data_IF_740734687370
#
_entry.id   IF_740734687370
#
_cell.length_a   1.000
_cell.length_b   1.000
_cell.length_c   1.000
_cell.angle_alpha   90.00
_cell.angle_beta   90.00
_cell.angle_gamma   90.00
#
_symmetry.space_group_name_H-M   'P 1'
#
loop_
_entity.id
_entity.type
_entity.pdbx_description
1 polymer ?
#
# COMPACT_ATOMS: atom_id res chain seq x y z
N UNK A 1 -6.17 7.79 1.61
CA UNK A 1 -7.24 6.50 1.15
C UNK A 1 -6.34 5.65 -0.32
N UNK A 2 -6.51 4.47 -0.04
CA UNK A 2 -6.13 3.64 -0.92
C UNK A 2 -7.20 3.14 -2.28
N UNK A 3 -7.16 3.61 -3.30
CA UNK A 3 -7.86 3.50 -4.41
C UNK A 3 -7.59 2.63 -5.77
N UNK A 4 -8.46 2.00 -6.29
CA UNK A 4 -8.61 1.10 -7.35
C UNK A 4 -7.62 0.07 -7.22
N UNK A 5 -6.95 -0.78 -6.19
CA UNK A 5 -6.34 -2.22 -6.36
C UNK A 5 -7.38 -2.96 -6.86
N UNK A 6 -7.11 -3.78 -7.81
CA UNK A 6 -8.08 -4.67 -8.81
C UNK A 6 -8.67 -4.27 -9.70
N UNK A 7 -8.85 -2.96 -9.71
CA UNK A 7 -9.60 -2.14 -11.23
C UNK A 7 -9.58 -2.91 -12.44
N UNK A 8 -10.54 -2.88 -13.02
CA UNK A 8 -10.75 -3.49 -14.13
C UNK A 8 -10.82 -2.85 -15.03
N UNK A 9 -10.11 -3.08 -16.70
CA UNK A 9 -9.96 -1.93 -17.36
C UNK A 9 -11.42 -1.36 -17.84
N UNK A 10 -11.30 0.16 -17.95
CA UNK A 10 -12.27 1.03 -18.60
C UNK A 10 -12.92 1.43 -16.82
N UNK A 11 -12.53 0.89 -15.68
CA UNK A 11 -13.15 1.16 -14.27
C UNK A 11 -12.92 2.65 -13.84
N UNK A 12 -11.95 3.27 -14.02
CA UNK A 12 -11.68 4.82 -13.62
C UNK A 12 -11.95 5.49 -14.71
N UNK A 13 -12.46 5.47 -16.10
CA UNK A 13 -12.99 5.73 -16.55
C UNK A 13 -14.78 6.22 -17.04
N UNK A 14 -15.49 5.32 -15.77
CA UNK A 14 -16.86 5.18 -15.22
C UNK A 14 -17.17 6.46 -14.69
N UNK A 15 -18.70 6.07 -14.26
CA UNK A 15 -19.00 7.40 -13.27
C UNK A 15 -19.05 6.42 -11.62
N UNK A 16 -19.36 5.27 -12.07
CA UNK A 16 -19.29 4.61 -10.90
C UNK A 16 -17.69 5.03 -9.83
N UNK A 17 -16.45 5.00 -10.41
CA UNK A 17 -15.30 5.59 -10.03
C UNK A 17 -15.20 7.01 -9.48
N UNK A 18 -16.03 8.32 -10.46
CA UNK A 18 -16.24 9.00 -9.90
C UNK A 18 -17.08 9.56 -9.12
N UNK A 19 -18.34 8.23 -8.92
CA UNK A 19 -18.99 8.67 -7.23
C UNK A 19 -17.94 8.42 -6.10
N UNK A 20 -16.95 7.16 -6.22
CA UNK A 20 -16.65 6.72 -5.27
C UNK A 20 -15.36 7.76 -4.98
N UNK A 21 -14.58 8.31 -5.81
CA UNK A 21 -13.66 10.14 -5.37
C UNK A 21 -14.57 11.06 -4.77
N UNK A 22 -15.67 11.31 -5.67
CA UNK A 22 -17.00 12.12 -4.72
C UNK A 22 -17.37 11.36 -3.10
N UNK A 23 -17.28 10.34 -2.66
CA UNK A 23 -17.62 9.56 -1.69
C UNK A 23 -16.23 9.46 -0.62
N UNK A 24 -15.60 9.63 -1.56
CA UNK A 24 -14.47 9.96 -0.92
C UNK A 24 -13.95 10.99 -0.01
N UNK A 25 -14.31 12.24 -0.86
CA UNK A 25 -14.06 13.34 -1.05
C UNK A 25 -14.90 13.97 0.58
N UNK A 26 -16.21 13.48 0.73
CA UNK A 26 -17.15 13.69 1.74
C UNK A 26 -16.73 13.27 2.37
N UNK A 27 -15.93 12.24 2.77
CA UNK A 27 -15.86 11.84 4.20
C UNK A 27 -14.75 12.54 5.02
N UNK A 28 -13.50 13.12 3.41
CA UNK A 28 -12.88 14.18 4.27
C UNK A 28 -11.22 13.83 3.73
N UNK A 29 -11.28 12.57 2.75
CA UNK A 29 -10.30 12.00 1.95
C UNK A 29 -9.69 13.78 1.90
N UNK A 30 -8.02 13.85 1.99
CA UNK A 30 -7.16 14.79 1.31
C UNK A 30 -5.98 14.37 0.88
N UNK A 31 -6.11 12.88 0.86
CA UNK A 31 -5.03 11.90 -0.07
C UNK A 31 -5.64 10.64 -0.62
N UNK A 32 -5.22 10.49 -1.58
CA UNK A 32 -5.87 9.39 -2.77
C UNK A 32 -4.55 8.13 -3.16
N UNK A 33 -4.04 7.49 -2.44
CA UNK A 33 -3.15 6.19 -3.41
C UNK A 33 -3.75 5.65 -4.37
N UNK A 34 -3.64 6.13 -5.77
CA UNK A 34 -4.66 5.60 -6.76
C UNK A 34 -3.33 4.27 -7.07
N UNK A 35 -3.88 3.05 -6.98
CA UNK A 35 -2.86 1.68 -7.09
C UNK A 35 -3.45 1.21 -9.01
N UNK A 36 -2.50 0.77 -9.39
CA UNK A 36 -2.51 0.46 -10.49
C UNK A 36 -1.65 -1.12 -10.66
N UNK A 37 -2.64 -2.46 -11.42
CA UNK A 37 -2.02 -3.57 -10.48
C UNK A 37 -0.81 -3.78 -12.03
N UNK A 38 -0.21 -4.24 -12.17
CA UNK A 38 0.63 -4.47 -12.68
C UNK A 38 1.00 -6.28 -12.54
N UNK A 39 1.48 -6.65 -13.52
CA UNK A 39 1.35 -8.31 -13.10
C UNK A 39 2.72 -8.66 -13.98
N UNK A 40 3.09 -10.71 -13.39
CA UNK A 40 4.10 -10.97 -13.66
C UNK A 40 3.58 -12.48 -13.82
N UNK A 41 3.70 -13.50 -14.41
CA UNK A 41 3.17 -14.60 -14.65
C UNK A 41 3.31 -15.88 -13.53
N UNK A 42 4.82 -15.56 -13.11
CA UNK A 42 5.21 -16.42 -11.71
C UNK A 42 6.23 -15.41 -10.46
N UNK A 43 6.36 -15.67 -9.37
CA UNK A 43 7.39 -14.74 -8.41
C UNK A 43 8.51 -14.58 -8.75
N UNK A 44 8.66 -15.61 -9.89
CA UNK A 44 9.97 -15.21 -10.16
C UNK A 44 10.50 -15.09 -11.51
N UNK A 45 9.64 -14.86 -12.34
CA UNK A 45 9.11 -14.59 -13.84
C UNK A 45 10.29 -12.78 -14.16
N UNK A 46 10.43 -12.78 -15.33
CA UNK A 46 11.43 -11.23 -15.30
C UNK A 46 10.81 -10.50 -15.58
N UNK A 47 9.63 -10.69 -16.43
CA UNK A 47 8.35 -9.69 -17.43
C UNK A 47 7.66 -9.23 -16.45
N UNK A 48 7.61 -7.63 -16.46
CA UNK A 48 6.22 -7.52 -15.53
C UNK A 48 5.33 -6.67 -16.84
N UNK A 49 4.32 -7.14 -17.39
CA UNK A 49 3.36 -6.54 -17.95
C UNK A 49 1.98 -5.79 -17.25
N UNK A 50 1.45 -4.56 -18.47
CA UNK A 50 -0.15 -4.55 -18.27
C UNK A 50 -0.85 -5.30 -18.37
N UNK A 51 -1.81 -6.20 -17.33
CA UNK A 51 -2.91 -7.09 -17.74
C UNK A 51 -3.96 -6.49 -18.80
N UNK A 52 -4.63 -7.27 -19.59
CA UNK A 52 -5.82 -6.69 -20.53
C UNK A 52 -7.29 -6.60 -19.48
N UNK A 53 -7.66 -7.22 -18.47
CA UNK A 53 -8.31 -7.42 -17.52
C UNK A 53 -8.46 -6.03 -16.39
N UNK A 54 -7.25 -6.44 -15.57
CA UNK A 54 -6.97 -5.47 -14.74
C UNK A 54 -5.74 -4.52 -14.67
N UNK A 55 -5.34 -3.90 -16.32
CA UNK A 55 -4.84 -2.96 -16.40
C UNK A 55 -5.31 -1.81 -16.74
N UNK A 56 -5.03 -0.58 -16.42
CA UNK A 56 -6.06 0.51 -16.64
C UNK A 56 -5.18 1.24 -17.93
N UNK A 57 -6.10 1.79 -19.11
CA UNK A 57 -5.76 2.27 -19.62
C UNK A 57 -5.24 3.91 -19.35
N UNK A 58 -4.34 4.66 -19.96
CA UNK A 58 -3.11 5.54 -19.64
C UNK A 58 -4.78 6.70 -19.50
N UNK A 59 -5.58 6.67 -20.63
CA UNK A 59 -6.48 7.75 -20.66
C UNK A 59 -7.59 7.93 -19.32
N UNK A 60 -8.03 6.59 -19.25
CA UNK A 60 -8.54 6.65 -17.54
C UNK A 60 -7.81 6.50 -16.71
N UNK A 61 -6.50 6.24 -16.32
CA UNK A 61 -5.81 6.63 -15.22
C UNK A 61 -5.71 7.82 -15.10
N UNK A 62 -5.38 8.65 -16.46
CA UNK A 62 -5.02 10.51 -16.04
C UNK A 62 -6.33 10.89 -16.12
N UNK A 63 -7.34 10.50 -16.23
CA UNK A 63 -8.55 11.24 -16.47
C UNK A 63 -9.22 11.10 -14.55
N UNK A 64 -9.08 9.74 -14.01
CA UNK A 64 -9.36 9.47 -12.86
C UNK A 64 -8.64 10.45 -11.67
N UNK A 65 -7.22 10.60 -12.39
CA UNK A 65 -6.09 11.26 -11.58
C UNK A 65 -6.79 13.03 -11.29
N UNK A 66 -7.13 13.31 -12.49
CA UNK A 66 -7.42 15.36 -12.99
C UNK A 66 -8.70 15.27 -12.21
N UNK A 67 -9.70 14.15 -11.92
CA UNK A 67 -10.68 14.33 -11.25
C UNK A 67 -10.73 14.44 -9.97
N UNK A 68 -9.96 13.52 -9.25
CA UNK A 68 -9.23 13.39 -7.90
C UNK A 68 -8.58 14.86 -7.53
N UNK A 69 -8.07 15.61 -8.81
CA UNK A 69 -7.50 16.77 -8.58
C UNK A 69 -8.65 18.06 -8.13
N UNK A 70 -9.64 17.65 -9.17
CA UNK A 70 -10.43 19.05 -9.58
C UNK A 70 -11.73 18.85 -8.36
N UNK A 71 -11.51 17.68 -7.67
CA UNK A 71 -11.92 17.71 -6.13
C UNK A 71 -11.25 18.35 -5.10
N UNK A 72 -10.16 18.50 -5.03
CA UNK A 72 -9.15 19.39 -4.27
C UNK A 72 -8.18 18.66 -3.28
N UNK A 73 -8.39 16.66 -3.90
CA UNK A 73 -7.54 15.97 -3.03
C UNK A 73 -6.37 15.82 -4.26
N UNK A 74 -5.18 15.43 -3.32
CA UNK A 74 -3.58 15.18 -3.52
C UNK A 74 -3.71 13.72 -4.04
N UNK A 75 -3.34 13.40 -4.86
CA UNK A 75 -2.47 12.10 -5.82
C UNK A 75 -1.13 11.51 -5.24
N UNK A 76 -1.31 10.04 -4.97
CA UNK A 76 0.25 9.88 -4.69
C UNK A 76 -0.50 8.42 -5.96
N UNK A 77 0.83 8.30 -6.89
CA UNK A 77 0.32 6.97 -8.05
C UNK A 77 1.42 5.80 -7.13
N UNK A 78 0.77 4.50 -7.40
CA UNK A 78 1.21 3.60 -6.66
C UNK A 78 1.06 2.22 -7.63
N UNK A 79 1.82 1.82 -8.71
CA UNK A 79 1.93 0.95 -9.74
C UNK A 79 2.23 -0.62 -8.96
N UNK A 80 1.62 -1.34 -8.42
CA UNK A 80 1.38 -2.83 -7.25
C UNK A 80 1.68 -4.12 -8.50
N UNK A 81 2.80 -4.72 -8.31
CA UNK A 81 3.38 -5.75 -8.53
C UNK A 81 1.83 -7.00 -7.73
N UNK A 82 1.67 -7.78 -9.23
CA UNK A 82 0.68 -9.22 -8.80
C UNK A 82 1.20 -10.31 -9.66
N UNK A 83 1.34 -11.58 -9.03
CA UNK A 83 1.75 -12.96 -9.52
C UNK A 83 0.17 -13.20 -9.98
N UNK A 84 0.37 -13.88 -11.56
CA UNK A 84 -0.80 -14.89 -11.74
C UNK A 84 -0.53 -16.20 -10.95
N UNK A 85 0.46 -16.60 -10.26
CA UNK A 85 0.51 -17.96 -9.96
C UNK A 85 0.04 -18.23 -8.74
N UNK A 86 -0.51 -16.97 -7.74
CA UNK A 86 -1.09 -17.11 -6.55
C UNK A 86 0.11 -16.72 -5.64
N UNK A 87 0.76 -16.38 -6.22
CA UNK A 87 2.28 -16.34 -4.96
C UNK A 87 1.65 -14.89 -4.65
N UNK A 88 1.85 -13.95 -3.18
CA UNK A 88 1.86 -12.64 -3.30
C UNK A 88 2.82 -11.79 -3.43
N UNK A 89 2.91 -10.47 -3.63
CA UNK A 89 4.07 -9.55 -4.31
C UNK A 89 5.42 -9.88 -2.86
N UNK A 90 5.03 -9.97 -1.69
CA UNK A 90 6.23 -10.15 -0.91
C UNK A 90 6.66 -11.57 -0.76
N UNK A 91 6.18 -12.61 -1.54
CA UNK A 91 6.99 -13.63 -2.18
C UNK A 91 7.99 -13.78 -3.53
N UNK A 92 7.75 -12.37 -4.37
CA UNK A 92 8.61 -12.28 -5.31
C UNK A 92 10.19 -12.04 -5.05
N UNK A 93 10.85 -13.26 -5.17
CA UNK A 93 12.51 -13.42 -5.65
C UNK A 93 12.90 -13.96 -6.82
N UNK A 94 14.00 -13.68 -6.95
CA UNK A 94 15.13 -14.11 -7.81
C UNK A 94 15.95 -15.43 -7.13
N UNK A 95 15.49 -16.32 -6.85
CA UNK A 95 16.92 -17.31 -6.30
C UNK A 95 16.73 -18.38 -6.70
N UNK A 96 16.83 -17.70 -8.33
CA UNK A 96 17.38 -18.80 -9.27
C UNK A 96 18.88 -18.04 -10.13
N UNK A 97 19.14 -16.94 -10.02
CA UNK A 97 20.18 -16.52 -9.95
C UNK A 97 21.67 -17.53 -9.78
N UNK A 98 21.55 -19.08 -10.72
CA UNK A 98 22.56 -19.80 -10.08
C UNK A 98 22.72 -20.62 -11.50
N UNK A 99 23.84 -20.97 -11.41
CA UNK A 99 24.81 -21.72 -12.81
C UNK A 99 23.80 -23.04 -12.63
N UNK A 100 22.94 -23.47 -13.50
CA UNK A 100 22.01 -24.90 -13.16
C UNK A 100 22.85 -25.56 -14.55
N UNK A 101 22.90 -25.07 -15.53
CA UNK A 101 23.28 -25.68 -17.31
C UNK A 101 24.49 -25.17 -17.01
N UNK A 102 26.27 -26.08 -16.99
CA UNK A 102 27.52 -25.56 -17.24
C UNK A 102 27.29 -24.66 -18.20
N UNK A 103 28.22 -23.35 -18.09
CA UNK A 103 28.70 -22.48 -19.30
C UNK A 103 27.42 -21.44 -19.26
N UNK A 104 26.19 -21.75 -18.72
CA UNK A 104 24.59 -20.94 -18.51
C UNK A 104 24.55 -20.39 -17.21
N UNK A 105 24.65 -19.17 -17.33
CA UNK A 105 24.46 -18.34 -16.33
C UNK A 105 23.19 -17.49 -16.76
N UNK A 106 21.97 -17.76 -15.76
CA UNK A 106 20.70 -17.38 -16.06
C UNK A 106 20.55 -15.96 -14.92
N UNK A 107 20.82 -14.68 -15.81
CA UNK A 107 21.27 -13.37 -15.23
C UNK A 107 19.06 -13.19 -14.86
N UNK A 108 18.53 -13.37 -14.05
CA UNK A 108 17.16 -13.30 -13.92
C UNK A 108 17.40 -12.00 -13.23
N UNK A 109 17.78 -11.96 -12.05
CA UNK A 109 17.81 -10.58 -11.36
C UNK A 109 17.91 -9.20 -12.12
N UNK A 110 19.00 -9.57 -13.11
CA UNK A 110 19.12 -7.92 -13.93
C UNK A 110 18.00 -8.13 -14.89
N UNK A 111 17.34 -9.06 -15.47
CA UNK A 111 16.14 -8.88 -16.44
C UNK A 111 15.05 -8.29 -15.77
N UNK A 112 14.94 -9.27 -14.43
CA UNK A 112 13.73 -8.41 -13.94
C UNK A 112 13.84 -7.22 -13.10
N UNK A 113 14.62 -6.50 -12.81
CA UNK A 113 15.36 -5.24 -12.35
C UNK A 113 15.26 -4.22 -13.95
N UNK A 114 15.76 -5.34 -15.05
CA UNK A 114 15.26 -3.76 -16.35
C UNK A 114 13.87 -4.21 -16.48
N UNK A 115 13.16 -4.90 -16.32
CA UNK A 115 11.54 -4.64 -16.47
C UNK A 115 11.00 -3.85 -15.58
N UNK A 116 11.76 -3.94 -14.11
CA UNK A 116 11.36 -2.89 -13.26
C UNK A 116 11.54 -2.08 -13.24
N UNK A 117 12.26 -1.46 -13.96
CA UNK A 117 12.88 0.05 -14.28
C UNK A 117 12.18 0.58 -15.34
N UNK A 118 11.98 -0.32 -16.41
CA UNK A 118 10.69 -0.05 -17.58
C UNK A 118 9.44 0.66 -17.18
N UNK A 119 8.81 -0.61 -16.21
CA UNK A 119 7.49 0.06 -15.23
C UNK A 119 7.23 1.12 -15.02
N UNK A 120 8.61 1.37 -13.77
CA UNK A 120 8.73 2.62 -13.42
C UNK A 120 8.77 3.60 -13.57
N UNK A 121 9.44 3.81 -15.06
CA UNK A 121 10.04 5.00 -15.89
C UNK A 121 8.26 5.26 -16.22
N UNK A 122 7.61 4.12 -16.70
CA UNK A 122 6.47 3.94 -17.38
C UNK A 122 5.44 4.81 -17.02
N UNK A 123 5.09 4.08 -15.77
CA UNK A 123 4.12 5.29 -14.77
C UNK A 123 4.70 6.41 -14.23
N UNK A 124 5.87 6.81 -13.87
CA UNK A 124 6.41 7.75 -13.40
C UNK A 124 5.94 9.02 -14.72
N UNK A 125 6.26 8.76 -15.33
CA UNK A 125 6.03 9.87 -16.59
C UNK A 125 4.51 10.30 -16.64
N UNK A 126 3.70 8.98 -16.43
CA UNK A 126 2.17 9.65 -16.32
C UNK A 126 1.95 10.08 -15.30
N UNK A 127 2.65 9.77 -13.78
CA UNK A 127 2.59 10.59 -12.75
C UNK A 127 3.21 12.42 -13.25
N UNK A 128 4.26 12.57 -13.74
CA UNK A 128 4.52 13.64 -14.46
C UNK A 128 3.65 14.45 -14.48
N UNK A 129 2.94 13.72 -15.69
CA UNK A 129 2.00 14.44 -16.74
C UNK A 129 0.67 14.99 -15.97
N UNK A 130 0.36 13.93 -15.01
CA UNK A 130 -0.61 14.47 -14.11
C UNK A 130 -0.81 15.03 -12.76
N UNK A 131 0.48 15.63 -12.72
CA UNK A 131 1.24 16.55 -11.58
C UNK A 131 0.31 15.78 -10.24
N UNK A 132 0.60 13.95 -10.38
CA UNK A 132 0.86 13.54 -8.89
C UNK A 132 1.98 14.21 -7.83
N UNK A 133 1.28 14.31 -6.70
CA UNK A 133 2.45 15.37 -5.47
C UNK A 133 3.20 14.11 -5.07
N UNK A 134 3.06 12.77 -4.81
CA UNK A 134 3.80 11.59 -5.15
C UNK A 134 3.68 10.64 -6.18
N UNK A 135 4.91 9.78 -6.20
CA UNK A 135 4.90 8.70 -6.88
C UNK A 135 5.91 7.20 -6.10
N UNK A 136 5.04 6.36 -5.74
CA UNK A 136 5.42 5.16 -5.29
C UNK A 136 5.88 4.16 -6.11
N UNK A 137 6.84 3.76 -6.02
CA UNK A 137 8.07 2.96 -6.85
C UNK A 137 7.60 1.67 -6.97
N UNK A 138 7.24 1.06 -6.00
CA UNK A 138 6.50 -0.45 -6.14
C UNK A 138 5.71 -0.53 -4.21
N UNK A 139 5.22 -1.76 -4.00
CA UNK A 139 4.67 -1.88 -2.78
C UNK A 139 5.01 -3.56 -2.42
N UNK A 140 5.53 -3.43 -1.12
CA UNK A 140 5.69 -4.85 -0.48
C UNK A 140 6.69 -5.95 -1.29
N UNK A 141 7.87 -5.45 -2.10
CA UNK A 141 8.50 -6.59 -2.55
C UNK A 141 9.94 -6.79 -1.39
N UNK A 142 9.34 -6.77 -0.45
CA UNK A 142 10.68 -6.98 0.72
C UNK A 142 11.95 -7.77 0.47
N UNK A 143 11.64 -9.24 -0.05
CA UNK A 143 12.72 -9.79 -0.37
C UNK A 143 14.30 -9.68 -1.21
N UNK A 144 13.22 -8.11 -2.53
CA UNK A 144 14.42 -7.74 -3.35
C UNK A 144 15.18 -6.69 -2.87
N UNK A 145 14.61 -5.80 -1.24
CA UNK A 145 15.43 -4.87 -0.89
C UNK A 145 16.80 -4.82 -1.15
N UNK A 146 17.58 -5.81 -0.91
CA UNK A 146 18.83 -6.06 -0.64
C UNK A 146 19.47 -5.54 -2.27
N UNK A 147 19.31 -5.79 -3.29
CA UNK A 147 20.02 -5.20 -4.29
C UNK A 147 20.17 -4.04 -4.95
N UNK A 148 20.58 -3.31 -3.43
CA UNK A 148 21.33 -1.99 -3.41
C UNK A 148 21.51 -1.13 -4.47
N UNK A 149 22.13 -1.40 -5.36
CA UNK A 149 22.81 -1.16 -6.86
C UNK A 149 21.42 -0.92 -7.83
N UNK A 150 20.71 -1.90 -8.06
CA UNK A 150 19.86 -2.16 -9.06
C UNK A 150 18.60 -1.39 -8.80
N UNK A 151 18.48 -1.34 -7.71
CA UNK A 151 17.41 -0.44 -6.97
C UNK A 151 17.65 1.29 -7.47
N UNK A 152 19.23 1.56 -7.19
CA UNK A 152 19.53 3.11 -7.31
C UNK A 152 19.37 3.24 -8.59
N UNK A 153 19.67 2.08 -9.58
CA UNK A 153 19.66 2.72 -11.03
C UNK A 153 18.15 2.41 -11.29
N UNK A 154 16.76 2.01 -11.07
CA UNK A 154 15.36 2.57 -10.93
C UNK A 154 15.22 3.54 -10.26
N UNK A 155 15.41 4.34 -9.23
CA UNK A 155 15.26 5.66 -8.76
C UNK A 155 16.25 6.73 -9.90
N UNK A 156 17.28 6.28 -10.05
CA UNK A 156 17.62 7.50 -10.47
C UNK A 156 17.53 7.14 -12.42
N UNK A 157 16.53 6.28 -12.82
CA UNK A 157 15.82 5.91 -13.86
C UNK A 157 14.76 7.15 -13.68
N UNK A 158 13.74 7.14 -12.38
CA UNK A 158 13.10 7.40 -12.15
C UNK A 158 12.96 9.08 -12.14
N UNK A 159 14.03 9.42 -11.13
CA UNK A 159 14.03 11.05 -11.05
C UNK A 159 14.52 11.72 -12.05
N UNK A 160 15.09 10.97 -13.42
CA UNK A 160 14.76 11.54 -14.63
C UNK A 160 13.66 12.14 -15.39
N UNK A 161 12.79 11.64 -15.12
CA UNK A 161 10.93 11.53 -15.63
C UNK A 161 10.19 12.16 -14.89
N UNK A 162 9.92 12.31 -13.20
CA UNK A 162 9.76 12.52 -12.54
C UNK A 162 10.60 13.32 -11.29
N UNK A 163 9.76 14.91 -11.19
CA UNK A 163 9.87 15.70 -10.41
C UNK A 163 9.47 15.50 -8.76
N UNK A 164 8.30 15.25 -8.61
CA UNK A 164 7.52 15.21 -7.46
C UNK A 164 8.33 14.12 -6.47
N UNK A 165 7.32 14.14 -4.96
CA UNK A 165 7.92 13.25 -4.18
C UNK A 165 8.00 11.61 -4.58
N UNK A 166 9.15 11.08 -4.20
CA UNK A 166 9.50 9.97 -4.53
C UNK A 166 9.59 8.72 -3.34
N UNK A 167 8.69 7.61 -3.31
CA UNK A 167 8.85 6.70 -2.20
C UNK A 167 8.92 5.48 -2.19
N UNK A 168 8.72 4.20 -2.30
CA UNK A 168 8.63 2.61 -2.01
C UNK A 168 8.00 2.18 -0.74
N UNK A 169 6.32 1.24 -1.23
CA UNK A 169 6.38 0.71 0.41
C UNK A 169 6.77 -0.03 0.70
N UNK A 170 7.01 -0.34 1.98
CA UNK A 170 7.48 -1.56 2.34
C UNK A 170 6.79 -2.69 3.86
N UNK A 171 6.80 -4.04 4.16
CA UNK A 171 5.91 -3.78 5.41
C UNK A 171 6.87 -4.23 6.73
N UNK A 172 6.19 -3.64 7.72
CA UNK A 172 6.85 -3.43 9.30
C UNK A 172 6.23 -5.10 9.69
N UNK A 173 4.87 -5.40 9.39
CA UNK A 173 4.53 -6.49 10.25
C UNK A 173 4.94 -7.80 10.06
N UNK A 174 5.56 -7.93 8.45
CA UNK A 174 5.88 -9.40 8.59
C UNK A 174 7.48 -10.10 8.79
N UNK A 175 8.29 -8.80 9.63
CA UNK A 175 9.06 -8.73 9.83
C UNK A 175 10.35 -9.44 9.04
N UNK A 176 10.27 -9.23 7.49
CA UNK A 176 11.21 -9.43 6.83
C UNK A 176 12.23 -8.80 6.41
N UNK A 177 12.01 -7.40 7.03
CA UNK A 177 12.80 -6.29 6.98
C UNK A 177 13.65 -5.95 8.44
N UNK A 178 14.58 -6.16 8.75
CA UNK A 178 15.43 -5.49 9.73
C UNK A 178 15.79 -4.12 9.44
N UNK A 179 14.60 -3.04 9.70
CA UNK A 179 14.83 -1.62 9.13
C UNK A 179 15.92 -1.45 9.85
N UNK A 180 16.25 -1.21 11.01
CA UNK A 180 16.92 -0.29 11.96
C UNK A 180 18.72 -1.27 11.39
N UNK A 181 18.93 -2.69 10.95
CA UNK A 181 20.06 -2.98 10.19
C UNK A 181 20.00 -2.32 8.74
N UNK A 182 18.99 -2.36 8.18
CA UNK A 182 18.99 -1.98 7.10
C UNK A 182 19.82 -0.52 6.73
N UNK A 183 19.19 0.45 7.64
CA UNK A 183 19.83 1.81 7.91
C UNK A 183 21.16 1.90 8.52
N UNK A 184 21.45 1.15 9.06
CA UNK A 184 23.12 1.23 9.13
C UNK A 184 24.04 1.55 8.46
N UNK A 185 23.47 1.04 6.74
CA UNK A 185 24.28 1.45 5.56
C UNK A 185 23.53 2.97 4.90
N UNK A 186 24.36 3.69 5.32
CA UNK A 186 24.24 5.22 4.90
C UNK A 186 24.09 5.15 2.90
N UNK A 187 24.68 4.01 2.30
CA UNK A 187 24.74 4.27 0.91
C UNK A 187 23.40 3.37 0.59
N UNK A 188 22.41 2.27 1.26
CA UNK A 188 21.26 2.01 0.92
C UNK A 188 20.53 3.19 0.23
N UNK A 189 20.02 2.52 -0.95
CA UNK A 189 19.26 3.00 -1.83
C UNK A 189 17.49 3.65 -1.05
N UNK A 190 17.13 3.18 0.15
CA UNK A 190 15.96 4.09 0.73
C UNK A 190 16.50 5.20 0.93
N UNK A 191 17.97 6.07 1.22
CA UNK A 191 18.12 7.32 1.21
C UNK A 191 17.79 8.28 -0.16
N UNK A 192 18.18 6.99 -1.27
CA UNK A 192 17.68 8.07 -2.25
C UNK A 192 15.90 8.57 -2.72
N UNK A 193 15.14 7.99 -1.87
CA UNK A 193 13.95 8.56 -1.57
C UNK A 193 13.72 9.48 -0.60
N UNK A 194 12.24 10.15 -0.87
CA UNK A 194 12.35 11.49 -0.21
C UNK A 194 11.65 11.08 1.22
N UNK A 195 10.68 9.72 1.55
CA UNK A 195 10.56 9.86 2.35
C UNK A 195 10.17 8.07 2.51
N UNK A 196 10.39 7.45 3.32
CA UNK A 196 9.97 5.57 3.27
C UNK A 196 8.04 5.61 3.83
N UNK A 197 7.19 5.02 3.30
CA UNK A 197 6.30 4.53 3.39
C UNK A 197 6.31 2.87 3.83
N UNK A 198 5.04 2.50 4.60
CA UNK A 198 5.43 1.66 5.68
C UNK A 198 4.09 0.84 5.66
N UNK A 199 4.02 -0.58 5.08
CA UNK A 199 2.87 -1.00 5.35
C UNK A 199 2.89 -1.67 6.70
N UNK A 200 1.98 -1.16 7.63
CA UNK A 200 1.90 -1.07 8.64
C UNK A 200 0.55 -1.57 9.56
N UNK A 201 0.33 -2.62 9.52
CA UNK A 201 -0.72 -3.42 9.91
C UNK A 201 -0.98 -3.91 11.75
N UNK A 202 -1.20 -2.71 12.34
CA UNK A 202 -0.16 -3.16 14.34
C UNK A 202 -1.57 -3.70 14.84
N UNK A 203 -1.22 -4.65 15.12
CA UNK A 203 -1.71 -5.80 16.85
C UNK A 203 -2.58 -4.66 17.64
N UNK A 204 -3.59 -4.68 17.75
CA UNK A 204 -3.99 -3.64 18.77
C UNK A 204 -5.43 -4.70 19.72
N UNK A 205 -4.91 -6.11 19.36
CA UNK A 205 -6.07 -6.95 20.98
C UNK A 205 -5.08 -8.68 20.15
N UNK A 206 -5.18 -9.21 21.37
CA UNK A 206 -4.46 -10.07 21.54
C UNK A 206 -5.62 -11.67 20.16
N UNK A 207 -5.14 -12.43 20.07
CA UNK A 207 -6.02 -13.67 19.65
C UNK A 207 -7.04 -14.78 20.42
N UNK A 208 -6.31 -14.53 21.76
CA UNK A 208 -7.00 -14.80 22.95
C UNK A 208 -8.43 -13.92 23.76
N UNK A 209 -8.13 -12.96 22.88
CA UNK A 209 -9.24 -11.40 23.81
C UNK A 209 -10.40 -11.62 22.47
N UNK A 210 -10.61 -12.34 22.25
CA UNK A 210 -12.03 -12.06 20.92
C UNK A 210 -13.11 -11.56 21.18
N UNK A 211 -13.42 -12.62 22.73
CA UNK A 211 -14.25 -11.92 23.55
C UNK A 211 -14.62 -10.58 24.47
N UNK A 212 -13.71 -10.34 24.60
CA UNK A 212 -13.30 -8.80 25.18
C UNK A 212 -13.91 -8.03 24.91
N UNK A 213 -14.54 -7.00 24.48
CA UNK A 213 -15.13 -5.34 24.59
C UNK A 213 -13.42 -4.82 24.99
N UNK A 214 -12.55 -4.09 23.47
CA UNK A 214 -11.39 -3.31 24.32
C UNK A 214 -12.03 -1.93 24.19
N UNK A 215 -11.33 -0.84 25.19
CA UNK A 215 -11.81 0.90 24.49
C UNK A 215 -10.69 0.56 24.13
N UNK A 216 -10.79 2.04 23.37
CA UNK A 216 -9.83 3.13 22.33
C UNK A 216 -8.55 2.74 23.73
N UNK A 217 -8.41 2.91 24.63
CA UNK A 217 -7.31 3.35 25.56
C UNK A 217 -6.61 2.18 25.37
N UNK A 218 -7.48 0.99 25.52
CA UNK A 218 -6.87 -0.54 25.97
C UNK A 218 -6.06 -0.86 24.43
N UNK A 219 -6.69 -0.37 23.58
CA UNK A 219 -6.31 -0.55 21.89
C UNK A 219 -4.90 0.59 21.54
N UNK A 220 -4.82 1.62 22.26
CA UNK A 220 -3.46 2.75 21.80
C UNK A 220 -2.53 2.33 22.87
N UNK A 221 -2.69 1.62 24.42
CA UNK A 221 -1.40 0.78 24.95
C UNK A 221 -1.07 -0.09 23.84
N UNK A 222 -1.63 -0.73 23.53
CA UNK A 222 -1.01 -1.92 22.81
C UNK A 222 -0.42 -2.09 21.63
N UNK A 223 -0.85 -0.31 21.02
CA UNK A 223 0.27 0.17 20.35
C UNK A 223 1.08 0.92 20.22
N UNK A 224 1.19 0.94 21.50
CA UNK A 224 2.47 1.29 22.21
C UNK A 224 3.98 1.00 21.45
N UNK A 225 3.91 -0.83 21.67
CA UNK A 225 5.38 -0.93 20.96
C UNK A 225 5.82 -0.64 19.72
N UNK A 226 4.15 -0.47 18.87
CA UNK A 226 4.80 -0.20 17.65
C UNK A 226 5.30 1.43 17.27
N UNK A 227 4.66 2.28 18.42
CA UNK A 227 4.69 3.81 17.62
C UNK A 227 6.40 3.69 18.41
N UNK A 228 6.72 2.89 19.35
CA UNK A 228 7.86 2.97 19.68
C UNK A 228 9.44 2.31 18.71
N UNK A 229 8.76 1.56 18.01
CA UNK A 229 9.63 0.86 16.92
C UNK A 229 9.66 1.28 15.46
N UNK A 230 8.41 2.54 15.35
CA UNK A 230 8.42 3.52 13.98
C UNK A 230 9.38 4.68 14.37
N UNK A 231 9.42 5.25 15.94
CA UNK A 231 10.28 6.21 15.98
C UNK A 231 11.79 5.78 16.05
N UNK A 232 11.90 4.84 16.49
CA UNK A 232 13.37 4.14 16.26
C UNK A 232 13.57 4.15 14.65
N UNK A 233 12.86 3.66 13.70
CA UNK A 233 12.97 3.54 12.20
C UNK A 233 13.35 4.74 11.96
N UNK A 234 12.81 5.61 12.47
CA UNK A 234 12.17 7.44 11.95
C UNK A 234 13.40 7.81 12.31
N UNK A 235 14.19 7.88 13.28
CA UNK A 235 15.37 8.37 13.89
C UNK A 235 16.22 7.86 13.58
N UNK A 236 16.61 6.43 13.20
CA UNK A 236 17.99 5.74 12.45
C UNK A 236 17.62 5.98 10.80
N UNK A 237 16.47 6.59 10.01
CA UNK A 237 16.68 7.15 8.80
C UNK A 237 17.22 8.55 8.52
N UNK A 238 16.13 9.31 9.66
CA UNK A 238 16.66 10.74 9.53
C UNK A 238 15.29 11.34 8.23
N UNK A 239 14.78 11.09 8.04
CA UNK A 239 13.65 11.68 6.91
C UNK A 239 12.46 11.37 7.74
N UNK A 240 10.99 11.70 7.21
CA UNK A 240 9.49 10.76 7.85
C UNK A 240 9.61 9.28 7.50
N UNK A 241 8.22 9.32 7.58
CA UNK A 241 7.90 7.94 7.57
C UNK A 241 5.95 8.21 7.00
N UNK A 242 5.70 7.44 6.20
CA UNK A 242 4.03 7.49 5.85
C UNK A 242 3.99 6.15 6.23
N UNK A 243 1.98 5.81 7.09
CA UNK A 243 2.01 4.51 7.06
C UNK A 243 1.52 4.56 5.40
N UNK A 244 1.92 3.90 4.75
CA UNK A 244 1.54 3.57 2.97
C UNK A 244 0.18 2.94 2.82
N UNK A 245 0.09 1.64 3.67
CA UNK A 245 -1.08 0.76 4.01
C UNK A 245 -1.44 0.60 5.70
N UNK A 246 -2.06 0.65 6.39
CA UNK A 246 -2.99 0.33 7.38
C UNK A 246 -4.60 0.35 7.75
N UNK A 247 -4.55 -0.56 8.41
CA UNK A 247 -6.23 -0.52 8.64
C UNK A 247 -6.53 -2.24 9.05
N UNK A 248 -7.90 -2.42 8.92
CA UNK A 248 -8.68 -3.52 9.79
C UNK A 248 -9.78 -3.72 9.35
N UNK A 249 -10.21 -5.13 9.31
CA UNK A 249 -11.71 -5.00 8.47
C UNK A 249 -12.29 -5.29 9.97
N UNK A 250 -13.52 -5.17 9.22
CA UNK A 250 -14.84 -4.37 10.21
C UNK A 250 -15.72 -5.80 10.57
N UNK A 251 -14.96 -6.75 11.29
CA UNK A 251 -15.25 -8.22 12.21
C UNK A 251 -14.75 -8.42 13.10
N UNK A 252 -15.47 -9.06 14.07
CA UNK A 252 -14.93 -9.52 15.36
C UNK A 252 -13.35 -10.13 15.24
N UNK A 253 -12.61 -9.68 15.98
CA UNK A 253 -10.76 -10.06 15.70
C UNK A 253 -10.26 -9.47 14.80
N UNK A 254 -10.93 -8.10 13.82
CA UNK A 254 -10.17 -7.43 12.71
C UNK A 254 -8.89 -7.10 13.47
N UNK A 255 -8.57 -6.27 14.77
CA UNK A 255 -7.41 -5.54 15.35
C UNK A 255 -6.55 -6.38 15.87
N UNK A 256 -7.07 -7.89 16.05
CA UNK A 256 -6.07 -9.10 16.11
C UNK A 256 -4.89 -9.27 15.32
N UNK A 257 -5.48 -9.34 13.99
CA UNK A 257 -5.33 -9.69 12.78
C UNK A 257 -5.22 -8.41 11.50
N UNK A 258 -4.70 -7.14 11.73
CA UNK A 258 -5.45 -6.08 10.61
C UNK A 258 -5.00 -6.48 9.42
N UNK A 259 -3.84 -7.03 9.23
CA UNK A 259 -3.51 -7.40 7.95
C UNK A 259 -4.24 -8.89 6.97
N UNK A 260 -5.01 -9.12 7.92
CA UNK A 260 -5.57 -10.39 7.39
C UNK A 260 -6.89 -10.32 6.98
N UNK A 261 -7.74 -11.05 6.27
CA UNK A 261 -9.31 -11.10 5.64
C UNK A 261 -9.46 -11.44 6.47
N UNK A 262 -10.97 -11.11 7.04
CA UNK A 262 -11.59 -11.73 7.83
C UNK A 262 -12.38 -12.82 7.16
N UNK A 263 -12.27 -14.33 8.58
CA UNK A 263 -12.94 -15.45 7.77
C UNK A 263 -14.19 -15.66 7.65
N UNK A 264 -14.62 -16.34 6.05
CA UNK A 264 -15.97 -16.37 5.73
C UNK A 264 -17.12 -16.37 6.98
N UNK A 265 -16.71 -17.07 8.04
CA UNK A 265 -17.75 -17.21 9.13
C UNK A 265 -17.31 -16.06 10.24
N UNK A 266 -16.36 -15.33 10.12
CA UNK A 266 -16.59 -13.99 11.28
C UNK A 266 -17.57 -13.20 11.41
N UNK A 267 -18.30 -12.59 12.60
CA UNK A 267 -19.12 -11.76 12.48
C UNK A 267 -19.04 -10.39 12.25
N UNK A 268 -19.44 -9.52 11.87
CA UNK A 268 -19.56 -8.47 11.58
C UNK A 268 -19.35 -7.65 12.93
N UNK A 269 -18.28 -6.87 12.95
CA UNK A 269 -17.80 -5.79 14.01
C UNK A 269 -17.35 -4.45 13.58
N UNK A 270 -18.29 -3.42 13.21
CA UNK A 270 -17.55 -2.18 12.63
C UNK A 270 -17.50 -1.59 13.52
N UNK A 271 -17.46 -1.50 14.93
CA UNK A 271 -17.35 -0.58 16.54
C UNK A 271 -15.95 -0.98 16.31
N UNK A 272 -15.61 -2.24 16.66
CA UNK A 272 -13.89 -2.61 16.39
C UNK A 272 -13.04 -1.91 15.53
N UNK A 273 -13.74 -2.17 14.49
CA UNK A 273 -12.74 -1.17 13.49
C UNK A 273 -12.66 -0.13 13.55
N UNK A 274 -14.08 1.15 14.35
CA UNK A 274 -14.02 2.31 14.48
C UNK A 274 -13.25 2.56 15.94
N UNK A 275 -13.04 1.64 17.03
CA UNK A 275 -12.11 1.78 17.85
C UNK A 275 -10.50 1.90 17.76
N UNK A 276 -10.54 1.04 16.84
CA UNK A 276 -8.92 0.62 16.33
C UNK A 276 -8.74 1.99 15.43
N UNK A 277 -9.40 2.41 14.63
CA UNK A 277 -9.30 3.42 13.90
C UNK A 277 -8.74 4.56 14.61
N UNK A 278 -9.99 4.95 15.83
CA UNK A 278 -9.17 5.72 16.45
C UNK A 278 -8.67 5.80 16.88
N UNK A 279 -7.65 4.35 17.94
CA UNK A 279 -6.72 4.32 18.66
C UNK A 279 -5.73 4.29 17.53
N UNK A 280 -5.21 3.98 16.53
CA UNK A 280 -4.13 4.04 15.22
C UNK A 280 -4.16 5.61 15.40
N UNK A 281 -4.90 6.51 14.95
CA UNK A 281 -4.91 7.66 14.98
C UNK A 281 -4.79 8.82 16.01
N UNK A 282 -4.97 8.51 17.14
CA UNK A 282 -4.50 8.65 18.38
C UNK A 282 -3.46 8.82 19.02
N UNK A 283 -2.57 7.38 18.64
CA UNK A 283 -1.59 7.26 18.82
C UNK A 283 -0.41 7.87 17.86
N UNK A 284 -0.67 7.70 16.76
CA UNK A 284 0.39 8.48 15.98
C UNK A 284 0.62 9.86 15.39
N UNK A 285 -0.56 10.25 14.92
CA UNK A 285 -1.04 11.36 14.08
C UNK A 285 -0.24 12.99 14.73
N UNK A 286 0.26 12.44 15.91
CA UNK A 286 0.95 13.71 16.21
C UNK A 286 2.28 13.88 16.59
N UNK A 287 3.04 12.37 16.35
CA UNK A 287 4.14 12.11 15.66
C UNK A 287 5.01 12.94 15.05
N UNK A 288 6.09 13.63 14.83
CA UNK A 288 6.32 14.55 14.10
C UNK A 288 7.45 14.10 13.01
N UNK A 289 7.50 12.89 12.88
CA UNK A 289 8.08 12.10 11.15
C UNK A 289 6.76 11.15 10.68
N UNK A 290 5.55 11.23 11.38
CA UNK A 290 4.42 10.65 10.76
C UNK A 290 3.31 11.98 9.23
N UNK A 291 3.81 11.67 8.05
CA UNK A 291 3.27 12.03 7.48
C UNK A 291 1.81 11.79 7.15
N UNK A 292 1.38 11.13 7.56
CA UNK A 292 -0.18 10.40 7.66
C UNK A 292 -0.71 8.93 7.18
N UNK A 293 -1.74 8.58 7.08
CA UNK A 293 -2.46 7.35 7.57
C UNK A 293 -2.62 6.98 5.48
N UNK A 294 -2.60 6.33 4.79
CA UNK A 294 -3.07 5.69 3.75
C UNK A 294 -3.59 4.43 4.27
N UNK A 295 -5.16 4.01 4.80
CA UNK A 295 -6.36 3.64 4.76
C UNK A 295 -6.34 2.03 3.56
N UNK A 296 -6.23 1.32 3.74
CA UNK A 296 -6.15 0.16 2.79
C UNK A 296 -7.81 -0.11 3.06
N UNK A 297 -8.56 -0.46 2.04
CA UNK A 297 -8.68 0.18 0.80
C UNK A 297 -10.06 0.84 0.52
N UNK A 298 -10.51 1.26 -0.73
CA UNK A 298 -11.69 1.68 -0.90
C UNK A 298 -12.02 0.76 -2.12
N UNK A 299 -13.12 0.57 -2.14
CA UNK A 299 -13.63 -0.33 -3.32
C UNK A 299 -13.36 -1.96 -3.15
N UNK A 300 -13.76 -2.71 -4.57
CA UNK A 300 -13.52 -4.02 -4.63
C UNK A 300 -11.78 -4.37 -4.62
N UNK A 301 -11.51 -4.64 -3.62
CA UNK A 301 -10.49 -5.46 -3.14
C UNK A 301 -10.09 -7.04 -3.76
N UNK A 302 -10.81 -7.88 -4.51
CA UNK A 302 -10.26 -9.01 -5.07
C UNK A 302 -10.95 -9.50 -6.75
N UNK A 303 -10.19 -10.27 -7.50
CA UNK A 303 -10.57 -10.19 -8.39
C UNK A 303 -11.05 -11.53 -8.66
N UNK A 304 -11.11 -12.38 -7.28
CA UNK A 304 -11.52 -13.51 -7.98
C UNK A 304 -12.74 -14.31 -7.66
N UNK A 305 -13.43 -13.15 -7.00
CA UNK A 305 -15.11 -13.42 -6.56
C UNK A 305 -15.49 -12.02 -6.52
N UNK A 306 -15.77 -11.66 -7.69
CA UNK A 306 -16.75 -9.93 -7.93
C UNK A 306 -17.74 -9.73 -6.90
N UNK A 307 -18.80 -10.56 -6.91
CA UNK A 307 -19.93 -10.36 -6.42
C UNK A 307 -20.05 -10.60 -4.96
N UNK A 308 -19.84 -11.59 -4.35
CA UNK A 308 -19.47 -12.06 -3.13
C UNK A 308 -18.53 -10.86 -2.79
N UNK A 309 -17.28 -10.76 -3.20
CA UNK A 309 -15.99 -10.16 -2.11
C UNK A 309 -17.25 -8.75 -2.16
N UNK A 310 -17.90 -8.34 -2.58
CA UNK A 310 -18.65 -6.75 -2.43
C UNK A 310 -18.89 -6.66 -1.80
N UNK A 311 -20.38 -7.72 -1.41
CA UNK A 311 -20.79 -7.93 0.02
C UNK A 311 -20.14 -8.47 1.64
N UNK A 312 -19.13 -8.88 1.06
CA UNK A 312 -18.39 -9.17 2.00
C UNK A 312 -17.63 -7.83 2.44
N UNK A 313 -17.18 -7.12 1.40
CA UNK A 313 -16.39 -5.73 1.94
C UNK A 313 -17.06 -4.70 2.29
N UNK A 314 -18.59 -4.73 2.20
CA UNK A 314 -19.33 -3.76 2.68
C UNK A 314 -19.64 -4.44 4.31
N UNK A 315 -19.70 -5.64 4.70
CA UNK A 315 -20.20 -6.21 5.78
C UNK A 315 -18.65 -6.68 7.03
N UNK A 316 -17.43 -6.73 6.47
CA UNK A 316 -16.92 -7.26 7.09
C UNK A 316 -15.63 -6.82 6.57
N UNK A 317 -14.96 -5.78 5.26
CA UNK A 317 -13.82 -5.82 4.74
C UNK A 317 -13.34 -4.42 5.31
N UNK A 318 -11.99 -4.08 4.90
CA UNK A 318 -11.52 -2.85 5.22
C UNK A 318 -12.13 -1.54 4.97
N UNK A 319 -13.62 -1.53 3.61
CA UNK A 319 -13.75 -0.68 3.44
C UNK A 319 -14.90 0.31 4.13
N UNK A 320 -14.51 1.72 4.37
CA UNK A 320 -15.42 2.49 5.19
C UNK A 320 -16.39 3.18 4.76
N UNK A 321 -17.07 2.70 3.61
CA UNK A 321 -18.47 3.44 3.15
C UNK A 321 -19.37 2.39 4.07
N UNK A 322 -20.26 3.96 4.63
CA UNK A 322 -21.38 3.66 5.42
C UNK A 322 -21.22 2.97 6.52
N UNK A 323 -19.71 2.52 7.07
CA UNK A 323 -19.28 2.20 8.24
C UNK A 323 -19.51 3.12 9.36
N UNK A 324 -19.16 2.62 11.01
CA UNK A 324 -18.61 3.60 11.93
C UNK A 324 -17.10 4.05 11.66
N UNK A 325 -16.81 3.86 11.17
CA UNK A 325 -15.33 3.80 11.18
C UNK A 325 -15.06 5.34 10.00
N UNK A 326 -16.07 5.58 8.92
CA UNK A 326 -16.25 6.49 8.36
C UNK A 326 -16.18 7.95 9.55
N UNK A 327 -17.04 7.63 10.25
CA UNK A 327 -17.35 8.68 11.26
C UNK A 327 -15.69 9.41 11.81
N UNK A 328 -15.36 8.52 12.64
CA UNK A 328 -14.06 8.33 12.73
C UNK A 328 -13.15 8.84 12.06
N UNK A 329 -12.85 8.13 10.79
CA UNK A 329 -12.60 9.28 9.49
C UNK A 329 -12.65 10.19 9.78
N UNK A 330 -13.47 10.91 8.94
CA UNK A 330 -13.96 12.47 9.26
C UNK A 330 -13.41 13.49 9.98
N UNK A 331 -13.20 12.58 10.94
CA UNK A 331 -13.18 13.40 12.65
C UNK A 331 -11.64 14.35 12.23
N UNK A 332 -10.82 13.39 11.85
CA UNK A 332 -9.26 13.38 11.58
C UNK A 332 -8.76 13.67 10.23
N UNK A 333 -9.73 13.60 9.64
CA UNK A 333 -9.72 14.08 8.09
C UNK A 333 -9.80 15.44 8.30
N UNK A 334 -8.94 16.52 8.51
CA UNK A 334 -9.15 17.85 8.42
C UNK A 334 -8.35 18.56 7.47
N UNK A 335 -8.67 19.64 7.01
CA UNK A 335 -8.07 20.41 5.99
C UNK A 335 -6.96 21.23 6.24
#
# INVERSE_FOLDING_TARGET
MTFGFYAKNGYFGSDEARAEVDAMKAMGVNWVTVVVNVWQDAYCSTLQYKDFLYGQSDLDLADIIDYIHAKGMKVQLRPMLECKDGVGRLGVSMMWDRERIPGRVCDYRTRWFESMRQRSVYYARIAERTKCEIFSIDSELDLMIRENAKWKSVVAAVRKVYSGALTSCHTLHCGVIDYIDVLKDKDHWFYDLDFLSISYYCKARGRDELEKELSVEDMMKRLEPAREQMRAIAKAYGKPLQFGECGCTSSVGGAAEPSGFARPDAKPDEAEQARYMEALFRTFKDEPWCLGFHWWGWGRLSPIRPEEDLAYEIRRGFQLKGKAAAKVFSRYARP
#
